data_IF_453162275437
#
_entry.id   IF_453162275437
#
_cell.length_a   1.000
_cell.length_b   1.000
_cell.length_c   1.000
_cell.angle_alpha   90.00
_cell.angle_beta   90.00
_cell.angle_gamma   90.00
#
_symmetry.space_group_name_H-M   'P 1'
#
loop_
_entity.id
_entity.type
_entity.pdbx_description
1 polymer ?
#
# COMPACT_ATOMS: atom_id res chain seq x y z
N UNK A 1 1.12 -24.56 -21.72
CA UNK A 1 1.80 -25.13 -20.19
C UNK A 1 3.17 -24.89 -19.88
N UNK A 2 3.87 -25.52 -20.63
CA UNK A 2 5.35 -25.09 -20.78
C UNK A 2 5.78 -23.91 -21.36
N UNK A 3 5.18 -23.59 -22.38
CA UNK A 3 5.51 -21.94 -23.39
C UNK A 3 4.67 -21.28 -22.44
N UNK A 4 4.27 -21.01 -21.53
CA UNK A 4 3.70 -19.65 -20.67
C UNK A 4 4.66 -18.46 -19.90
N UNK A 5 4.53 -17.93 -20.14
CA UNK A 5 5.59 -16.97 -19.63
C UNK A 5 5.61 -17.38 -18.07
N UNK A 6 6.75 -17.22 -17.25
CA UNK A 6 6.29 -17.33 -15.44
C UNK A 6 5.73 -16.24 -14.72
N UNK A 7 5.74 -15.12 -15.71
CA UNK A 7 4.96 -14.07 -14.73
C UNK A 7 3.24 -14.18 -15.24
N UNK A 8 2.95 -15.06 -15.91
CA UNK A 8 1.49 -14.96 -16.44
C UNK A 8 0.52 -14.83 -15.12
N UNK A 9 0.99 -15.57 -14.40
CA UNK A 9 -0.40 -15.83 -13.07
C UNK A 9 0.05 -14.54 -12.32
N UNK A 10 0.70 -13.98 -12.35
CA UNK A 10 0.79 -12.66 -11.57
C UNK A 10 0.74 -11.31 -12.27
N UNK A 11 1.06 -11.39 -13.44
CA UNK A 11 0.49 -10.71 -14.35
C UNK A 11 -0.70 -10.33 -14.60
N UNK A 12 -1.29 -11.85 -14.61
CA UNK A 12 -3.23 -11.48 -15.23
C UNK A 12 -3.83 -11.11 -13.02
N UNK A 13 -3.40 -11.45 -12.28
CA UNK A 13 -4.17 -10.68 -11.10
C UNK A 13 -3.47 -9.14 -11.16
N UNK A 14 -2.75 -8.73 -11.42
CA UNK A 14 -1.99 -7.49 -11.55
C UNK A 14 -3.27 -6.39 -12.25
N UNK A 15 -3.94 -7.06 -13.61
CA UNK A 15 -4.29 -6.25 -14.59
C UNK A 15 -6.36 -6.44 -14.16
N UNK A 16 -5.97 -8.10 -13.55
CA UNK A 16 -7.46 -7.68 -12.36
C UNK A 16 -7.87 -6.80 -11.25
N UNK A 17 -6.73 -6.68 -10.42
CA UNK A 17 -6.90 -5.76 -9.91
C UNK A 17 -6.81 -4.33 -9.95
N UNK A 18 -6.86 -3.91 -11.30
CA UNK A 18 -6.90 -2.63 -12.06
C UNK A 18 -8.65 -2.17 -12.03
N UNK A 19 -8.79 -3.43 -12.99
CA UNK A 19 -9.79 -3.42 -13.21
C UNK A 19 -10.77 -3.35 -12.41
N UNK A 20 -10.89 -4.25 -11.12
CA UNK A 20 -11.17 -4.34 -10.07
C UNK A 20 -11.45 -2.70 -9.15
N UNK A 21 -10.59 -2.48 -9.40
CA UNK A 21 -10.56 -0.88 -8.61
C UNK A 21 -11.16 -0.33 -9.22
N UNK A 22 -11.21 -0.11 -11.13
CA UNK A 22 -11.44 0.76 -11.68
C UNK A 22 -13.15 0.86 -11.89
N UNK A 23 -14.01 -0.86 -11.18
CA UNK A 23 -15.15 -0.84 -11.24
C UNK A 23 -16.21 -0.57 -9.82
N UNK A 24 -14.94 -0.69 -8.55
CA UNK A 24 -15.58 -1.05 -7.18
C UNK A 24 -16.34 0.66 -7.12
N UNK A 25 -17.66 0.64 -6.34
CA UNK A 25 -18.48 1.74 -6.45
C UNK A 25 -18.03 2.37 -5.80
N UNK A 26 -17.69 2.31 -4.40
CA UNK A 26 -17.45 2.66 -3.07
C UNK A 26 -16.68 4.31 -3.21
N UNK A 27 -17.62 5.51 -2.46
CA UNK A 27 -17.65 6.65 -2.81
C UNK A 27 -16.64 6.62 -1.63
N UNK A 28 -15.06 7.45 -1.73
CA UNK A 28 -14.54 7.66 -0.37
C UNK A 28 -14.75 8.71 0.76
N UNK A 29 -16.06 9.38 -0.07
CA UNK A 29 -16.57 10.72 1.14
C UNK A 29 -17.84 10.03 2.15
N UNK A 30 -17.80 9.21 1.92
CA UNK A 30 -18.63 8.36 2.88
C UNK A 30 -17.66 6.99 3.76
N UNK A 31 -16.69 7.68 3.97
CA UNK A 31 -15.32 6.85 4.94
C UNK A 31 -15.62 8.25 5.96
N UNK A 32 -16.03 7.51 7.47
CA UNK A 32 -16.39 8.38 8.57
C UNK A 32 -15.01 8.60 8.90
N UNK A 33 -14.33 9.85 8.41
CA UNK A 33 -12.96 10.16 9.01
C UNK A 33 -12.38 11.64 9.26
N UNK A 34 -12.37 12.14 10.17
CA UNK A 34 -11.67 13.79 10.23
C UNK A 34 -10.56 13.77 9.39
N UNK A 35 -10.41 14.14 8.49
CA UNK A 35 -9.89 14.80 7.20
C UNK A 35 -8.60 15.10 7.83
N UNK A 36 -8.82 16.34 9.06
CA UNK A 36 -7.45 17.24 9.70
C UNK A 36 -7.05 16.76 11.07
N UNK A 37 -7.68 15.18 11.39
CA UNK A 37 -7.57 14.66 12.01
C UNK A 37 -5.96 14.20 12.12
N UNK A 38 -5.02 14.47 13.06
CA UNK A 38 -3.63 14.59 13.46
C UNK A 38 -2.95 12.97 13.31
N UNK A 39 -2.71 12.36 12.25
CA UNK A 39 -1.95 10.69 11.78
C UNK A 39 -1.33 10.43 13.00
N UNK A 40 -0.73 11.07 13.72
CA UNK A 40 -0.15 10.63 14.73
C UNK A 40 -0.70 10.23 16.04
N UNK A 41 -1.71 11.09 16.26
CA UNK A 41 -2.21 11.10 17.75
C UNK A 41 -3.94 10.05 17.42
N UNK A 42 -3.78 10.41 15.93
CA UNK A 42 -5.35 9.63 15.80
C UNK A 42 -4.92 8.56 15.27
N UNK A 43 -6.48 7.46 15.04
CA UNK A 43 -6.31 6.02 14.38
C UNK A 43 -6.72 6.27 13.07
N UNK A 44 -5.24 6.69 11.89
CA UNK A 44 -5.74 6.59 10.77
C UNK A 44 -6.66 5.81 9.77
N UNK A 45 -7.20 6.65 8.77
CA UNK A 45 -8.35 5.47 8.00
C UNK A 45 -7.61 5.82 6.75
N UNK A 46 -7.30 4.29 6.41
CA UNK A 46 -7.02 3.58 5.28
C UNK A 46 -8.30 3.59 4.29
N UNK A 47 -8.10 3.56 3.12
CA UNK A 47 -8.93 3.59 2.04
C UNK A 47 -9.05 2.52 1.99
N UNK A 48 -10.67 1.91 1.61
CA UNK A 48 -10.30 0.70 0.87
C UNK A 48 -10.12 0.08 -0.41
N UNK A 49 -10.19 0.99 -1.38
CA UNK A 49 -9.71 1.29 -2.41
C UNK A 49 -8.19 1.01 -2.69
N UNK A 50 -7.50 0.77 -1.18
CA UNK A 50 -6.10 0.91 -1.78
C UNK A 50 -5.29 -0.65 -0.88
N UNK A 51 -4.65 -1.18 -2.06
CA UNK A 51 -4.38 -2.80 -2.28
C UNK A 51 -3.23 -2.72 -2.15
N UNK A 52 -2.74 -3.00 -1.15
CA UNK A 52 -1.38 -3.85 -0.53
C UNK A 52 -1.00 -5.64 -1.39
N UNK A 53 -0.22 -5.38 -2.61
CA UNK A 53 -0.05 -6.59 -3.13
C UNK A 53 1.59 -7.10 -3.58
N UNK A 54 1.70 -7.71 -3.68
CA UNK A 54 3.12 -8.76 -3.43
C UNK A 54 3.27 -9.69 -4.38
N UNK A 55 4.38 -9.78 -4.82
CA UNK A 55 4.64 -10.06 -6.95
C UNK A 55 6.09 -10.83 -6.58
N UNK A 56 6.33 -12.14 -7.07
CA UNK A 56 7.68 -12.85 -7.29
C UNK A 56 8.09 -11.53 -8.44
N UNK A 57 7.47 -11.54 -9.47
CA UNK A 57 7.63 -10.71 -10.48
C UNK A 57 7.67 -9.53 -10.55
N UNK A 58 8.23 -8.38 -11.18
CA UNK A 58 7.89 -6.98 -11.11
C UNK A 58 6.48 -6.52 -12.23
N UNK A 59 5.51 -7.45 -12.11
CA UNK A 59 4.56 -7.28 -12.98
C UNK A 59 3.97 -6.15 -13.47
N UNK A 60 4.31 -4.60 -12.89
CA UNK A 60 4.13 -3.42 -13.04
C UNK A 60 4.82 -2.85 -14.03
N UNK A 61 6.23 -3.82 -15.11
CA UNK A 61 7.19 -3.78 -15.87
C UNK A 61 7.14 -4.31 -16.76
N UNK A 62 5.77 -5.42 -16.67
CA UNK A 62 5.50 -6.19 -17.98
C UNK A 62 5.39 -5.68 -19.31
N UNK A 63 6.27 -5.96 -20.12
CA UNK A 63 5.50 -5.49 -21.87
C UNK A 63 6.38 -6.43 -22.65
N UNK A 64 6.27 -5.97 -23.95
CA UNK A 64 6.57 -6.88 -25.09
C UNK A 64 8.01 -6.64 -24.99
N UNK A 65 8.61 -5.83 -24.63
CA UNK A 65 10.83 -5.48 -24.39
C UNK A 65 11.14 -6.10 -23.21
N UNK A 66 10.19 -6.65 -22.38
CA UNK A 66 10.29 -6.60 -20.35
C UNK A 66 9.78 -8.04 -20.20
N UNK A 67 10.36 -9.08 -20.24
CA UNK A 67 9.96 -10.26 -20.20
C UNK A 67 10.94 -10.87 -19.56
N UNK A 68 10.84 -11.24 -18.00
CA UNK A 68 11.74 -12.17 -17.15
C UNK A 68 11.63 -13.21 -17.49
N UNK A 69 12.23 -14.34 -17.58
CA UNK A 69 11.91 -15.81 -17.81
C UNK A 69 12.45 -16.29 -16.22
N UNK A 70 12.74 -16.08 -14.93
CA UNK A 70 13.04 -16.26 -13.76
C UNK A 70 12.94 -15.05 -12.92
N UNK A 71 12.18 -15.26 -11.82
CA UNK A 71 11.67 -14.41 -10.82
C UNK A 71 13.02 -13.61 -10.16
N UNK A 72 13.32 -12.13 -10.12
CA UNK A 72 14.22 -11.62 -9.04
C UNK A 72 14.25 -12.33 -7.98
N UNK A 73 15.81 -11.98 -7.12
CA UNK A 73 15.88 -12.70 -5.97
C UNK A 73 14.68 -12.16 -4.91
N UNK A 74 14.27 -10.51 -4.73
CA UNK A 74 13.59 -9.80 -4.33
C UNK A 74 11.95 -9.72 -4.88
N UNK A 75 11.33 -9.75 -4.17
CA UNK A 75 9.56 -9.83 -4.68
C UNK A 75 9.90 -8.22 -4.88
N UNK A 76 8.40 -7.94 -5.70
CA UNK A 76 7.75 -6.77 -5.81
C UNK A 76 7.07 -6.32 -5.23
N UNK A 77 6.95 -5.51 -4.19
CA UNK A 77 5.66 -5.24 -3.46
C UNK A 77 5.30 -3.79 -3.61
N UNK A 78 4.11 -3.53 -4.37
CA UNK A 78 3.54 -2.66 -4.80
C UNK A 78 2.33 -1.70 -3.73
N UNK A 79 1.65 -0.73 -3.77
CA UNK A 79 0.53 -0.21 -2.94
C UNK A 79 -0.56 0.00 -4.47
N UNK A 80 -1.43 -0.82 -4.90
CA UNK A 80 -1.90 -0.23 -5.85
C UNK A 80 -3.61 0.76 -5.31
N UNK A 81 -4.27 1.54 -5.74
CA UNK A 81 -5.35 2.51 -5.21
C UNK A 81 -5.63 3.23 -6.53
N UNK A 82 -7.39 3.61 -5.71
CA UNK A 82 -7.81 4.46 -6.70
C UNK A 82 -7.76 5.86 -6.37
N UNK A 83 -7.67 7.12 -6.83
CA UNK A 83 -7.96 7.99 -6.65
C UNK A 83 -9.34 8.82 -6.92
N UNK A 84 -10.42 9.67 -6.13
CA UNK A 84 -11.49 9.80 -6.51
C UNK A 84 -11.54 10.48 -7.95
N UNK A 85 -10.91 11.00 -8.27
CA UNK A 85 -10.94 11.22 -10.20
C UNK A 85 -11.04 9.40 -11.20
N UNK A 86 -11.36 8.59 -10.00
CA UNK A 86 -11.03 6.83 -10.82
C UNK A 86 -10.04 7.08 -10.90
N UNK A 87 -8.67 7.68 -11.18
CA UNK A 87 -7.19 7.57 -11.83
C UNK A 87 -6.75 5.90 -10.74
N UNK A 88 -6.61 5.11 -11.43
CA UNK A 88 -5.58 4.09 -10.77
C UNK A 88 -4.23 4.09 -10.76
N UNK A 89 -3.47 4.18 -9.19
CA UNK A 89 -1.97 4.77 -9.03
C UNK A 89 -1.70 3.25 -8.31
N UNK A 90 -0.52 3.37 -8.86
CA UNK A 90 0.59 2.55 -8.11
C UNK A 90 1.79 3.27 -7.17
N UNK A 91 2.42 2.61 -6.17
CA UNK A 91 3.83 2.57 -5.94
C UNK A 91 4.74 1.47 -5.41
N UNK A 92 5.65 1.63 -5.22
CA UNK A 92 6.50 0.66 -5.42
C UNK A 92 6.41 0.65 -3.49
N UNK A 93 6.56 -0.18 -3.19
CA UNK A 93 6.85 -0.29 -1.48
C UNK A 93 8.16 -1.20 -0.87
N UNK A 94 9.13 -0.62 -0.01
CA UNK A 94 9.89 -1.29 0.86
C UNK A 94 9.20 -2.32 1.77
N UNK A 95 10.03 -2.91 2.25
CA UNK A 95 9.12 -3.98 3.82
C UNK A 95 8.66 -3.42 4.52
N UNK A 96 9.04 -1.79 5.35
CA UNK A 96 8.41 -1.25 6.35
C UNK A 96 7.42 -0.45 5.55
N UNK A 97 6.94 0.19 4.26
CA UNK A 97 6.19 0.56 4.28
C UNK A 97 4.61 -0.33 3.74
N UNK A 98 5.30 -1.51 3.56
CA UNK A 98 4.39 -2.88 2.88
C UNK A 98 4.16 -3.42 4.58
N UNK A 99 4.71 -3.29 5.69
CA UNK A 99 4.35 -3.84 6.78
C UNK A 99 2.94 -2.23 7.64
N UNK A 100 3.76 -1.27 7.10
CA UNK A 100 2.56 0.15 8.09
C UNK A 100 1.31 -0.83 7.34
N UNK A 101 1.63 -0.80 6.01
CA UNK A 101 -0.17 -0.61 5.05
C UNK A 101 -0.81 -1.92 5.36
N UNK A 102 -0.16 -3.20 6.02
CA UNK A 102 -1.11 -4.56 6.12
C UNK A 102 -1.25 -4.15 7.67
N UNK A 103 -0.71 -3.24 8.42
CA UNK A 103 -1.21 -2.99 9.60
C UNK A 103 -1.88 -1.74 9.67
N UNK A 104 -2.09 -1.35 9.26
CA UNK A 104 -3.18 0.12 8.90
C UNK A 104 -4.74 -1.02 8.16
N UNK A 105 -4.32 -1.89 7.34
CA UNK A 105 -5.53 -2.95 7.02
C UNK A 105 -6.05 -3.45 7.44
N UNK A 106 -5.20 -4.00 8.78
CA UNK A 106 -6.03 -4.93 10.07
C UNK A 106 -6.12 -3.70 10.68
N UNK A 107 -6.55 -2.56 10.89
CA UNK A 107 -7.60 -1.76 11.68
C UNK A 107 -7.47 -2.24 13.08
N UNK A 108 -6.47 -2.04 13.36
CA UNK A 108 -5.75 -2.46 15.13
C UNK A 108 -6.74 -1.69 15.94
N UNK A 109 -6.56 -0.19 15.70
CA UNK A 109 -7.27 0.72 16.20
C UNK A 109 -6.45 1.31 17.70
N UNK A 110 -5.08 1.64 16.07
CA UNK A 110 -3.97 2.07 17.06
C UNK A 110 -3.74 3.07 16.52
N UNK A 111 -2.91 4.48 16.76
CA UNK A 111 -2.88 5.47 16.76
C UNK A 111 -1.31 5.21 16.07
N UNK A 112 -1.17 6.42 14.64
CA UNK A 112 0.07 6.28 13.82
C UNK A 112 1.23 6.16 14.64
N UNK A 113 1.38 6.93 15.57
CA UNK A 113 2.67 6.80 16.36
C UNK A 113 2.34 5.31 17.42
N UNK A 114 2.07 4.86 17.43
CA UNK A 114 1.66 3.61 18.19
C UNK A 114 1.83 2.48 17.18
N UNK A 115 1.29 2.54 16.14
CA UNK A 115 1.87 1.49 15.13
C UNK A 115 2.95 1.80 14.63
N UNK A 116 3.93 2.85 14.30
CA UNK A 116 5.09 2.88 13.54
C UNK A 116 6.05 2.60 15.16
N UNK A 117 5.80 3.05 16.01
CA UNK A 117 6.52 2.30 17.27
C UNK A 117 6.50 0.64 17.66
N UNK A 118 5.41 0.09 16.87
CA UNK A 118 5.38 -1.32 16.95
C UNK A 118 6.21 -1.71 16.37
N UNK A 119 6.00 -1.46 14.82
CA UNK A 119 6.66 -1.53 13.63
C UNK A 119 8.64 -1.18 14.15
N UNK A 120 8.81 -0.41 14.53
CA UNK A 120 10.62 0.07 15.35
C UNK A 120 10.66 -1.11 15.93
N UNK A 121 9.95 -1.51 17.18
CA UNK A 121 10.30 -2.83 18.16
C UNK A 121 10.39 -3.98 17.02
N UNK A 122 9.19 -4.16 16.16
CA UNK A 122 9.58 -5.72 15.49
C UNK A 122 10.69 -5.73 14.45
N UNK A 123 11.34 -4.61 14.15
CA UNK A 123 12.15 -4.70 12.92
C UNK A 123 13.52 -4.83 13.64
N UNK A 124 13.64 -4.62 14.94
CA UNK A 124 14.71 -4.76 16.51
C UNK A 124 15.39 -3.31 15.54
N UNK A 125 15.03 -2.25 14.80
CA UNK A 125 15.65 -1.25 14.45
C UNK A 125 16.70 -0.27 15.12
N UNK A 126 17.81 -0.07 14.35
CA UNK A 126 19.18 0.38 15.68
C UNK A 126 19.16 1.80 15.65
N UNK A 127 17.58 2.56 14.97
CA UNK A 127 17.24 3.95 15.05
C UNK A 127 15.29 4.20 15.27
N UNK A 128 14.92 3.56 16.03
CA UNK A 128 13.86 3.59 16.42
C UNK A 128 12.84 5.06 16.05
N UNK A 129 13.88 5.94 16.50
CA UNK A 129 13.21 7.52 16.10
C UNK A 129 13.06 7.80 14.93
N UNK A 130 14.19 7.33 13.72
CA UNK A 130 14.22 7.47 12.02
C UNK A 130 13.19 6.53 12.20
N UNK A 131 12.54 5.43 12.54
CA UNK A 131 11.16 4.57 11.68
C UNK A 131 10.11 5.83 11.91
N UNK A 132 10.04 6.44 12.77
CA UNK A 132 9.00 7.15 13.29
C UNK A 132 8.54 8.16 12.91
N UNK A 133 10.12 8.78 12.37
CA UNK A 133 10.01 10.08 11.31
C UNK A 133 9.70 9.95 10.25
N UNK A 134 10.36 8.43 9.54
CA UNK A 134 10.18 8.54 8.22
C UNK A 134 8.64 8.07 8.64
N UNK A 135 8.21 7.16 9.03
CA UNK A 135 6.88 6.32 9.16
C UNK A 135 5.16 7.72 9.55
N UNK A 136 5.97 8.64 9.82
CA UNK A 136 5.13 9.60 10.06
C UNK A 136 5.26 10.83 8.21
N UNK A 137 6.27 10.69 8.03
CA UNK A 137 6.59 11.37 6.95
C UNK A 137 5.96 10.54 5.37
N UNK A 138 5.68 9.55 5.80
CA UNK A 138 5.29 8.30 4.57
C UNK A 138 3.23 8.06 5.04
N UNK A 139 2.99 8.37 6.00
CA UNK A 139 1.65 8.85 6.89
C UNK A 139 1.50 10.10 5.89
N UNK A 140 1.64 10.98 5.96
CA UNK A 140 1.35 12.22 5.58
C UNK A 140 1.86 12.55 4.07
N UNK A 141 2.74 11.04 3.28
CA UNK A 141 2.89 11.16 1.66
C UNK A 141 1.07 10.38 1.28
N UNK A 142 1.12 9.44 2.25
CA UNK A 142 -0.12 8.28 2.06
C UNK A 142 -1.66 9.10 1.70
N UNK A 143 -1.64 10.51 2.91
CA UNK A 143 -2.87 11.17 2.78
C UNK A 143 -2.76 11.98 1.48
N UNK A 144 -1.86 12.67 1.16
CA UNK A 144 -1.68 13.72 0.05
C UNK A 144 -1.83 12.62 -1.20
N UNK A 145 -1.94 11.35 -1.38
CA UNK A 145 -2.13 10.66 -2.50
C UNK A 145 -3.37 10.05 -2.69
N UNK A 146 -4.50 10.26 -1.49
CA UNK A 146 -5.68 10.04 -1.06
C UNK A 146 -5.72 8.64 -0.59
N UNK A 147 -4.70 7.95 -0.08
CA UNK A 147 -4.43 6.57 0.49
C UNK A 147 -5.16 6.51 2.25
N UNK A 148 -4.97 7.70 2.83
CA UNK A 148 -5.47 7.65 3.85
C UNK A 148 -6.21 9.16 3.80
N UNK A 149 -7.17 8.88 4.73
CA UNK A 149 -8.35 10.10 4.52
C UNK A 149 -8.25 10.56 5.95
N UNK A 150 -8.22 10.73 6.59
CA UNK A 150 -7.63 11.39 7.84
C UNK A 150 -7.72 10.56 9.11
N UNK A 151 -8.17 10.67 10.00
CA UNK A 151 -8.19 9.70 11.57
C UNK A 151 -10.00 9.78 11.56
N UNK A 152 -9.70 8.22 12.50
CA UNK A 152 -11.38 8.13 13.13
C UNK A 152 -12.20 9.19 14.21
N UNK A 153 -13.13 9.59 13.80
CA UNK A 153 -13.53 10.71 15.04
C UNK A 153 -13.83 10.50 16.74
#
# INVERSE_FOLDING_TARGET
RDTDPAFMLELAHYEWVELALSLDEAETDDLDADIDGNLMEGIPVLSPLAWPLSYRFPVHRIRKDFQPRTAPEKATHLLVWRRHDFEIKFMLLNEFSLLLIQKLKEDAGLTGLQLLTEIAGVTNHPKAEAVVEGGRALLEELRDKQVIFGTKP
#
